data_IF_076927310949
#
_entry.id   IF_076927310949
#
_cell.length_a   1.000
_cell.length_b   1.000
_cell.length_c   1.000
_cell.angle_alpha   90.00
_cell.angle_beta   90.00
_cell.angle_gamma   90.00
#
_symmetry.space_group_name_H-M   'P 1'
#
loop_
_entity.id
_entity.type
_entity.pdbx_description
1 polymer ?
#
# COMPACT_ATOMS: atom_id res chain seq x y z
N UNK A 1 18.47 0.57 22.85
CA UNK A 1 17.29 1.15 22.35
C UNK A 1 17.21 1.18 20.76
N UNK A 2 18.32 0.74 19.92
CA UNK A 2 17.94 0.44 18.54
C UNK A 2 17.29 -1.06 18.08
N UNK A 3 18.03 -1.59 19.13
CA UNK A 3 16.70 -3.11 18.39
C UNK A 3 15.17 -2.80 18.58
N UNK A 4 14.61 -2.66 19.71
CA UNK A 4 13.61 -1.89 19.60
C UNK A 4 13.24 -0.52 19.04
N UNK A 5 13.61 -0.16 18.89
CA UNK A 5 13.04 0.65 17.44
C UNK A 5 12.88 -0.10 16.08
N UNK A 6 14.10 -0.93 15.88
CA UNK A 6 13.70 -1.39 15.14
C UNK A 6 12.75 -2.17 14.65
N UNK A 7 12.67 -3.49 16.00
CA UNK A 7 11.20 -4.07 16.24
C UNK A 7 9.79 -3.55 15.94
N UNK A 8 9.59 -2.61 16.17
CA UNK A 8 8.45 -1.62 16.02
C UNK A 8 8.44 -1.27 14.69
N UNK A 9 9.47 -0.77 14.18
CA UNK A 9 9.60 -0.88 12.95
C UNK A 9 8.94 -2.22 11.95
N UNK A 10 9.58 -3.04 12.26
CA UNK A 10 9.18 -4.25 11.64
C UNK A 10 7.75 -4.83 11.53
N UNK A 11 7.07 -4.54 13.13
CA UNK A 11 5.46 -4.65 13.43
C UNK A 11 5.20 -3.44 12.84
N UNK A 12 4.62 -2.68 12.98
CA UNK A 12 4.03 -1.45 11.32
C UNK A 12 4.18 -2.37 10.04
N UNK A 13 5.51 -2.28 9.30
CA UNK A 13 5.61 -2.92 8.14
C UNK A 13 4.90 -4.31 7.95
N UNK A 14 4.93 -4.85 9.10
CA UNK A 14 4.03 -6.60 9.22
C UNK A 14 3.13 -6.00 9.22
N UNK A 15 2.36 -5.27 9.65
CA UNK A 15 0.38 -4.92 9.97
C UNK A 15 0.33 -4.00 8.41
N UNK A 16 1.14 -3.37 8.17
CA UNK A 16 0.81 -2.68 6.58
C UNK A 16 0.69 -3.56 5.49
N UNK A 17 1.88 -4.66 5.58
CA UNK A 17 1.40 -6.05 5.03
C UNK A 17 0.60 -6.62 4.52
N UNK A 18 0.05 -7.47 6.09
CA UNK A 18 -1.00 -7.94 6.33
C UNK A 18 -2.18 -6.93 5.86
N UNK A 19 -2.50 -5.62 6.42
CA UNK A 19 -3.56 -4.87 6.07
C UNK A 19 -3.80 -4.88 4.48
N UNK A 20 -2.70 -4.40 3.41
CA UNK A 20 -2.86 -4.30 1.89
C UNK A 20 -3.47 -5.87 1.61
N UNK A 21 -2.75 -6.96 2.21
CA UNK A 21 -3.23 -8.03 1.68
C UNK A 21 -4.76 -8.13 1.60
N UNK A 22 -4.82 -7.87 3.21
CA UNK A 22 -6.79 -8.35 3.42
C UNK A 22 -7.46 -7.53 2.83
N UNK A 23 -7.12 -6.19 2.87
CA UNK A 23 -7.90 -4.94 2.51
C UNK A 23 -8.22 -5.12 0.27
N UNK A 24 -7.97 -6.40 -0.59
CA UNK A 24 -8.25 -6.99 -1.31
C UNK A 24 -7.25 -8.06 -1.95
N UNK A 25 -7.95 -8.99 -0.91
CA UNK A 25 -6.86 -10.58 -1.46
C UNK A 25 -7.00 -10.95 -2.88
N UNK A 26 -8.42 -10.24 -3.62
CA UNK A 26 -8.46 -10.91 -5.55
C UNK A 26 -6.95 -10.14 -5.92
N UNK A 27 -7.18 -8.73 -6.02
CA UNK A 27 -6.12 -7.73 -6.06
C UNK A 27 -4.60 -8.24 -6.11
N UNK A 28 -3.92 -8.34 -7.59
CA UNK A 28 -2.93 -8.72 -8.11
C UNK A 28 -1.64 -7.85 -8.05
N UNK A 29 -2.46 -6.53 -7.45
CA UNK A 29 -0.90 -5.49 -7.45
C UNK A 29 -1.14 -5.46 -5.70
N UNK A 30 -2.20 -5.21 -4.96
CA UNK A 30 -1.88 -5.32 -3.85
C UNK A 30 -1.04 -7.07 -3.07
N UNK A 31 -1.03 -7.83 -3.53
CA UNK A 31 -0.73 -9.19 -3.19
C UNK A 31 0.98 -8.97 -3.23
N UNK A 32 1.07 -8.42 -4.66
CA UNK A 32 2.46 -8.65 -4.95
C UNK A 32 3.16 -7.00 -4.10
N UNK A 33 2.36 -5.77 -3.69
CA UNK A 33 3.07 -4.96 -2.67
C UNK A 33 3.58 -5.52 -1.55
N UNK A 34 2.18 -6.50 -0.68
CA UNK A 34 2.69 -6.96 0.70
C UNK A 34 3.53 -8.20 0.52
N UNK A 35 3.96 -8.71 -0.35
CA UNK A 35 4.93 -8.99 -0.80
C UNK A 35 6.30 -8.52 -0.58
N UNK A 36 6.58 -7.58 -1.34
CA UNK A 36 7.68 -6.55 -1.07
C UNK A 36 7.57 -5.81 0.74
N UNK A 37 6.68 -5.48 1.02
CA UNK A 37 6.20 -4.61 2.32
C UNK A 37 7.03 -5.87 3.02
N UNK A 38 6.66 -7.35 3.13
CA UNK A 38 6.86 -8.53 4.44
C UNK A 38 8.41 -8.84 3.55
N UNK A 39 8.84 -9.07 2.89
CA UNK A 39 10.56 -8.88 2.50
C UNK A 39 11.10 -7.83 3.12
N UNK A 40 10.59 -6.51 3.40
CA UNK A 40 11.06 -5.59 3.94
C UNK A 40 11.09 -5.48 5.14
N UNK A 41 10.19 -5.81 5.84
CA UNK A 41 9.83 -6.40 7.10
C UNK A 41 10.74 -7.07 7.84
N UNK A 42 10.99 -8.50 7.25
CA UNK A 42 11.64 -9.40 7.76
C UNK A 42 13.55 -9.25 7.28
N UNK A 43 13.70 -8.26 6.83
CA UNK A 43 14.85 -7.39 6.68
C UNK A 43 15.17 -6.72 7.97
N UNK A 44 13.98 -5.55 7.86
CA UNK A 44 14.32 -4.64 8.91
C UNK A 44 14.16 -5.15 10.49
N UNK A 45 13.42 -6.89 10.90
CA UNK A 45 13.37 -7.61 11.81
C UNK A 45 14.53 -8.00 12.04
N UNK A 46 15.18 -8.93 11.12
CA UNK A 46 16.57 -9.20 11.32
C UNK A 46 17.52 -8.53 11.48
N UNK A 47 17.75 -7.10 11.01
CA UNK A 47 18.30 -6.10 11.53
C UNK A 47 18.49 -6.11 12.93
N UNK A 48 16.81 -5.65 13.66
CA UNK A 48 16.61 -5.65 14.80
C UNK A 48 16.70 -6.43 15.46
N UNK A 49 16.92 -7.70 15.51
CA UNK A 49 17.37 -9.08 16.05
C UNK A 49 18.77 -9.12 16.42
N UNK A 50 19.60 -8.57 15.14
CA UNK A 50 21.26 -8.21 15.27
C UNK A 50 21.62 -7.61 16.21
N UNK A 51 21.03 -6.52 15.98
CA UNK A 51 21.44 -4.91 17.30
C UNK A 51 20.81 -5.62 18.56
N UNK A 52 19.78 -6.86 18.90
CA UNK A 52 19.46 -7.05 20.07
C UNK A 52 20.60 -7.56 21.22
N UNK A 53 22.08 -8.12 20.26
CA UNK A 53 22.89 -8.78 20.79
C UNK A 53 22.71 -10.30 20.72
N UNK A 54 21.29 -10.82 20.89
CA UNK A 54 21.08 -12.17 21.38
C UNK A 54 21.23 -13.02 19.94
N UNK A 55 21.06 -14.07 19.78
CA UNK A 55 21.22 -15.10 18.68
C UNK A 55 21.69 -14.02 17.25
N UNK A 56 22.51 -13.45 17.13
CA UNK A 56 22.77 -12.74 16.43
C UNK A 56 22.99 -13.64 14.88
N UNK A 57 23.43 -14.77 14.52
CA UNK A 57 23.44 -15.83 13.71
C UNK A 57 22.61 -15.90 13.26
N UNK A 58 21.41 -16.26 13.82
CA UNK A 58 20.14 -17.11 13.87
C UNK A 58 19.47 -15.49 12.84
N UNK A 59 19.61 -13.93 13.43
CA UNK A 59 18.81 -12.97 13.31
C UNK A 59 19.52 -12.69 11.93
N UNK A 60 20.69 -12.61 11.64
CA UNK A 60 21.97 -12.40 10.51
C UNK A 60 21.09 -13.35 9.06
N UNK A 61 20.73 -14.56 9.57
CA UNK A 61 20.39 -15.48 8.63
C UNK A 61 19.17 -14.97 7.93
N UNK A 62 17.96 -14.62 8.77
CA UNK A 62 16.77 -13.74 8.85
C UNK A 62 16.91 -12.83 7.78
N UNK A 63 17.43 -12.04 7.99
CA UNK A 63 18.30 -10.59 7.49
C UNK A 63 18.67 -11.23 5.70
N UNK A 64 19.63 -12.03 5.69
CA UNK A 64 19.71 -12.03 4.32
C UNK A 64 18.92 -13.04 3.76
N UNK A 65 18.03 -13.44 4.46
CA UNK A 65 16.66 -14.76 3.47
C UNK A 65 16.07 -13.85 3.14
N UNK A 66 15.39 -13.09 4.26
CA UNK A 66 14.36 -11.38 3.44
C UNK A 66 15.15 -11.33 2.26
N UNK A 67 16.50 -10.42 2.29
CA UNK A 67 17.13 -9.72 1.54
C UNK A 67 17.29 -10.38 -0.15
N UNK A 68 17.39 -11.82 0.52
CA UNK A 68 17.50 -12.50 -1.32
C UNK A 68 15.90 -12.22 -1.64
N UNK A 69 14.72 -12.30 -1.02
CA UNK A 69 13.59 -12.28 -1.45
C UNK A 69 12.89 -10.86 -2.11
N UNK A 70 13.44 -9.80 -1.36
CA UNK A 70 13.05 -8.68 -1.50
C UNK A 70 13.38 -7.88 -2.80
N UNK A 71 14.02 -7.95 -3.49
CA UNK A 71 14.07 -7.67 -4.97
C UNK A 71 13.63 -8.11 -6.60
N UNK A 72 13.27 -9.86 -5.74
CA UNK A 72 12.45 -10.56 -6.86
C UNK A 72 11.06 -10.29 -6.30
N UNK A 73 10.52 -9.66 -5.24
CA UNK A 73 9.30 -9.09 -4.88
C UNK A 73 9.19 -7.41 -5.45
N UNK A 74 10.14 -6.68 -5.79
CA UNK A 74 10.10 -5.15 -5.77
C UNK A 74 10.07 -5.72 -7.63
N UNK A 75 10.32 -6.77 -8.06
CA UNK A 75 10.60 -6.68 -9.71
C UNK A 75 8.91 -7.16 -10.01
N UNK A 76 8.70 -8.27 -9.12
CA UNK A 76 7.35 -8.98 -9.32
C UNK A 76 6.21 -7.72 -9.10
N UNK A 77 6.49 -6.93 -8.40
CA UNK A 77 5.91 -5.78 -8.05
C UNK A 77 5.39 -4.45 -9.15
N UNK A 78 6.57 -4.46 -9.68
CA UNK A 78 7.10 -3.34 -10.78
C UNK A 78 6.28 -4.05 -12.10
N UNK A 79 6.56 -4.93 -12.56
CA UNK A 79 5.68 -5.67 -13.48
C UNK A 79 4.18 -5.38 -13.40
N UNK A 80 3.18 -5.42 -12.40
CA UNK A 80 1.87 -5.11 -12.14
C UNK A 80 1.22 -4.15 -12.04
N UNK A 81 2.30 -3.04 -11.61
CA UNK A 81 1.83 -2.08 -10.86
C UNK A 81 2.55 -0.66 -12.35
N UNK A 82 1.86 0.07 -12.22
CA UNK A 82 0.12 0.86 -12.10
C UNK A 82 -0.92 0.11 -12.99
N UNK A 83 -0.33 -0.48 -14.16
CA UNK A 83 -0.69 -1.20 -15.25
C UNK A 83 -0.13 -2.55 -15.49
N UNK A 84 -0.51 -3.50 -16.39
CA UNK A 84 0.45 -4.82 -16.14
C UNK A 84 1.50 -4.46 -17.51
N UNK A 85 2.92 -4.80 -17.11
CA UNK A 85 3.79 -4.66 -17.68
C UNK A 85 3.63 -6.17 -18.60
N UNK A 86 4.15 -6.15 -20.24
CA UNK A 86 4.92 -7.01 -20.98
C UNK A 86 6.16 -7.47 -20.38
N UNK A 87 6.93 -6.78 -19.98
CA UNK A 87 8.57 -7.40 -19.57
C UNK A 87 8.64 -6.59 -17.51
N UNK A 88 8.85 -7.75 -17.07
CA UNK A 88 9.53 -8.84 -17.30
C UNK A 88 8.56 -9.98 -17.55
N UNK A 89 9.21 -11.30 -18.43
CA UNK A 89 8.02 -12.01 -18.54
C UNK A 89 7.82 -12.93 -17.31
N UNK A 90 6.81 -13.82 -17.92
CA UNK A 90 6.17 -14.39 -16.69
C UNK A 90 7.46 -15.79 -16.06
N UNK A 91 8.30 -16.24 -17.26
CA UNK A 91 9.38 -17.22 -17.18
C UNK A 91 9.96 -16.31 -16.32
N UNK A 92 10.75 -14.86 -16.56
CA UNK A 92 11.84 -14.46 -15.97
C UNK A 92 11.58 -14.28 -14.14
N UNK A 93 10.62 -13.81 -14.27
CA UNK A 93 9.74 -13.64 -12.76
C UNK A 93 9.97 -14.88 -12.04
N UNK A 94 9.73 -16.67 -12.96
CA UNK A 94 9.96 -17.67 -12.24
C UNK A 94 11.13 -17.85 -11.96
N UNK A 95 12.44 -17.65 -12.96
CA UNK A 95 13.76 -18.02 -12.79
C UNK A 95 14.18 -17.19 -11.73
N UNK A 96 13.90 -15.99 -11.63
CA UNK A 96 14.42 -14.66 -10.56
C UNK A 96 13.78 -15.24 -9.13
N UNK A 97 12.67 -16.01 -9.20
CA UNK A 97 11.90 -16.16 -7.98
C UNK A 97 12.31 -17.68 -7.30
N UNK A 98 12.90 -18.61 -8.25
CA UNK A 98 13.35 -19.56 -7.89
C UNK A 98 15.36 -19.51 -7.49
N UNK A 99 15.46 -18.59 -8.43
CA UNK A 99 17.17 -18.20 -7.80
C UNK A 99 17.34 -17.70 -6.42
N UNK A 100 16.37 -16.72 -6.38
CA UNK A 100 15.94 -16.12 -4.93
C UNK A 100 15.89 -16.77 -3.99
N UNK A 101 15.04 -17.66 -4.45
CA UNK A 101 14.04 -18.59 -3.18
C UNK A 101 15.52 -19.87 -2.74
N UNK A 102 16.21 -20.09 -3.89
CA UNK A 102 17.44 -21.11 -3.50
C UNK A 102 18.85 -20.39 -2.91
N UNK A 103 18.79 -18.60 -2.90
CA UNK A 103 19.52 -17.95 -1.98
C UNK A 103 19.30 -18.07 -0.56
N UNK A 104 17.76 -17.96 -0.71
CA UNK A 104 17.11 -17.85 0.64
C UNK A 104 17.67 -19.18 2.07
N UNK A 105 17.66 -20.29 0.96
CA UNK A 105 17.21 -21.13 1.83
C UNK A 105 18.56 -21.89 2.06
N UNK A 106 19.62 -21.14 0.87
CA UNK A 106 20.88 -21.49 1.53
C UNK A 106 21.23 -20.26 2.48
N UNK A 107 21.04 -19.31 2.13
CA UNK A 107 21.17 -18.20 3.49
C UNK A 107 20.64 -18.84 5.14
N UNK A 108 19.47 -19.58 5.16
CA UNK A 108 18.54 -20.05 6.38
C UNK A 108 19.56 -21.16 6.86
N UNK A 109 20.20 -21.79 5.64
CA UNK A 109 20.47 -23.09 6.58
C UNK A 109 22.36 -23.32 6.18
N UNK A 110 22.98 -22.48 5.88
CA UNK A 110 24.55 -22.61 5.32
C UNK A 110 25.21 -21.41 6.24
N UNK A 111 26.22 -21.30 5.41
CA UNK A 111 27.68 -20.48 6.01
C UNK A 111 27.94 -19.90 4.65
N UNK A 112 26.75 -20.06 3.48
CA UNK A 112 27.75 -20.01 2.23
C UNK A 112 27.23 -18.40 1.88
N UNK A 113 26.42 -17.38 2.36
CA UNK A 113 26.13 -16.11 2.28
C UNK A 113 26.92 -15.55 3.28
N UNK A 114 26.49 -15.35 4.19
CA UNK A 114 27.30 -14.78 5.25
C UNK A 114 26.97 -15.65 6.71
N UNK A 115 28.21 -15.92 7.44
CA UNK A 115 28.20 -16.25 8.88
C UNK A 115 29.13 -15.23 9.42
N UNK A 116 29.44 -15.85 11.19
CA UNK A 116 30.05 -15.07 12.17
C UNK A 116 29.47 -13.67 12.07
N UNK A 117 28.04 -13.47 12.39
CA UNK A 117 27.49 -13.19 12.61
C UNK A 117 27.32 -12.60 14.25
N UNK A 118 28.25 -10.87 14.02
CA UNK A 118 28.44 -10.38 16.06
C UNK A 118 27.50 -8.86 16.64
N UNK A 119 27.35 -8.77 17.28
CA UNK A 119 27.53 -7.27 17.41
C UNK A 119 28.47 -6.62 18.22
N UNK A 120 29.07 -6.12 17.81
CA UNK A 120 30.21 -5.71 18.80
C UNK A 120 29.97 -3.92 18.75
N UNK A 121 30.90 -3.53 19.84
CA UNK A 121 31.15 -1.99 20.08
C UNK A 121 31.13 -1.03 18.68
N UNK A 122 31.89 -1.74 18.22
CA UNK A 122 32.17 -0.70 16.60
C UNK A 122 30.70 -0.79 15.74
N UNK A 123 29.72 -1.81 15.81
CA UNK A 123 28.46 -2.06 15.12
C UNK A 123 28.15 -3.67 14.67
N UNK A 124 27.45 -3.71 14.26
CA UNK A 124 27.48 -4.85 13.05
C UNK A 124 28.75 -5.77 12.35
N UNK A 125 28.89 -6.88 13.12
CA UNK A 125 29.97 -7.54 12.06
C UNK A 125 29.77 -8.64 11.40
N UNK A 126 30.15 -9.32 9.78
CA UNK A 126 29.89 -10.51 9.60
C UNK A 126 31.21 -10.53 8.53
N UNK A 127 31.09 -11.58 8.08
CA UNK A 127 31.78 -12.30 7.57
C UNK A 127 31.27 -12.56 6.06
N UNK A 128 31.66 -12.68 4.87
CA UNK A 128 30.88 -12.51 3.58
C UNK A 128 31.53 -14.17 3.16
N UNK A 129 30.58 -15.15 2.54
CA UNK A 129 30.83 -16.13 2.47
C UNK A 129 30.85 -16.15 0.22
N UNK A 130 30.91 -17.41 0.52
CA UNK A 130 31.30 -17.68 -1.53
C UNK A 130 30.13 -17.47 -2.19
N UNK A 131 29.14 -17.75 -1.58
CA UNK A 131 28.13 -17.49 -2.84
C UNK A 131 27.68 -15.82 -2.67
N UNK A 132 28.41 -14.95 -1.39
CA UNK A 132 28.07 -13.45 -1.19
C UNK A 132 27.99 -12.63 -2.37
N UNK A 133 28.79 -13.01 -3.62
CA UNK A 133 29.12 -12.09 -4.87
C UNK A 133 27.62 -12.64 -5.92
N UNK A 134 27.32 -13.80 -5.85
CA UNK A 134 25.94 -14.29 -6.59
C UNK A 134 24.77 -13.58 -5.59
N UNK A 135 24.93 -13.41 -4.57
CA UNK A 135 23.67 -13.18 -4.04
C UNK A 135 23.62 -11.82 -4.82
N UNK A 136 24.75 -10.46 -4.37
CA UNK A 136 24.71 -9.26 -4.23
C UNK A 136 24.67 -9.22 -5.86
N UNK A 137 24.75 -9.72 -7.24
CA UNK A 137 24.82 -9.97 -8.17
C UNK A 137 23.61 -10.01 -8.74
N UNK A 138 22.22 -11.01 -7.97
CA UNK A 138 21.22 -10.85 -8.30
C UNK A 138 20.44 -10.30 -7.74
N UNK A 139 20.97 -9.22 -6.51
CA UNK A 139 20.36 -8.30 -5.96
C UNK A 139 20.05 -7.45 -6.83
N UNK A 140 21.30 -6.64 -7.35
CA UNK A 140 21.80 -5.45 -8.09
C UNK A 140 20.93 -6.13 -9.70
N UNK A 141 21.08 -6.93 -9.90
CA UNK A 141 20.22 -7.26 -11.41
C UNK A 141 18.54 -7.03 -11.26
N UNK A 142 18.15 -7.75 -10.29
CA UNK A 142 16.56 -7.59 -9.78
C UNK A 142 16.29 -6.31 -9.52
N UNK A 143 16.80 -5.67 -8.49
CA UNK A 143 16.73 -4.15 -8.38
C UNK A 143 16.58 -3.19 -9.81
N UNK A 144 17.83 -2.96 -10.38
CA UNK A 144 18.09 -2.50 -11.68
C UNK A 144 17.00 -2.68 -12.49
N UNK A 145 16.44 -4.47 -12.64
CA UNK A 145 15.56 -4.66 -13.99
C UNK A 145 14.28 -4.01 -13.63
N UNK A 146 14.00 -3.94 -12.11
CA UNK A 146 12.63 -3.32 -11.44
C UNK A 146 12.25 -1.84 -11.71
N UNK A 147 13.52 -1.07 -11.42
CA UNK A 147 14.05 0.28 -11.46
C UNK A 147 13.68 0.69 -12.73
N UNK A 148 14.28 0.03 -14.06
CA UNK A 148 13.92 0.13 -15.53
C UNK A 148 12.62 0.22 -15.47
N UNK A 149 11.83 -0.90 -15.19
CA UNK A 149 10.42 -1.30 -15.81
C UNK A 149 9.22 -0.10 -15.42
N UNK A 150 10.03 0.54 -14.10
CA UNK A 150 9.47 1.56 -13.62
C UNK A 150 9.26 3.24 -13.66
N UNK A 151 10.64 3.19 -14.27
CA UNK A 151 10.82 4.68 -15.20
C UNK A 151 10.37 4.61 -16.51
N UNK A 152 10.10 3.26 -17.10
CA UNK A 152 9.74 2.85 -18.32
C UNK A 152 8.40 3.43 -18.69
N UNK A 153 7.48 2.76 -17.72
CA UNK A 153 6.54 2.80 -17.38
C UNK A 153 6.28 4.49 -16.69
N UNK A 154 7.17 5.64 -16.17
CA UNK A 154 6.94 6.61 -15.68
C UNK A 154 6.61 7.61 -16.79
N UNK A 155 7.77 7.36 -17.91
CA UNK A 155 7.42 8.16 -19.13
C UNK A 155 6.11 7.96 -20.09
N UNK A 156 5.79 6.74 -20.29
CA UNK A 156 4.65 6.29 -21.01
C UNK A 156 3.18 6.69 -20.08
N UNK A 157 3.01 6.92 -18.96
CA UNK A 157 1.93 6.57 -18.36
C UNK A 157 1.56 8.56 -17.67
N UNK A 158 0.56 8.96 -17.90
CA UNK A 158 -0.19 10.09 -17.66
C UNK A 158 -0.90 10.53 -16.58
N UNK A 159 -1.40 11.50 -16.01
CA UNK A 159 -2.65 12.01 -15.13
C UNK A 159 -2.00 11.11 -13.87
N UNK A 160 -3.02 10.78 -13.38
CA UNK A 160 -2.82 10.08 -11.71
C UNK A 160 -2.10 8.75 -11.38
N UNK A 161 -1.79 7.91 -12.78
CA UNK A 161 -0.77 6.64 -12.49
C UNK A 161 0.34 7.45 -12.24
N UNK A 162 0.85 8.71 -13.54
CA UNK A 162 2.06 9.11 -13.52
C UNK A 162 2.33 9.76 -11.97
N UNK A 163 1.59 10.22 -11.38
CA UNK A 163 1.60 10.67 -9.92
C UNK A 163 1.70 9.52 -9.10
N UNK A 164 0.74 8.66 -8.61
CA UNK A 164 1.37 7.49 -8.27
C UNK A 164 2.46 6.66 -8.19
N UNK A 165 3.13 6.85 -9.49
CA UNK A 165 4.43 6.03 -9.58
C UNK A 165 5.79 7.25 -9.12
N UNK A 166 5.41 8.33 -9.04
CA UNK A 166 6.35 9.34 -8.96
C UNK A 166 6.51 9.21 -6.96
N UNK A 167 5.65 9.17 -6.92
CA UNK A 167 5.75 9.21 -4.83
C UNK A 167 6.38 7.44 -4.34
N UNK A 168 5.51 6.58 -5.34
CA UNK A 168 6.19 5.33 -5.33
C UNK A 168 7.60 4.85 -5.15
N UNK A 169 8.42 5.58 -6.43
CA UNK A 169 9.27 5.30 -7.10
C UNK A 169 10.59 6.39 -6.40
N UNK A 170 10.07 7.70 -5.90
CA UNK A 170 11.04 7.84 -4.65
C UNK A 170 11.22 7.56 -3.82
N UNK A 171 10.13 6.98 -2.54
CA UNK A 171 10.00 6.45 -1.88
C UNK A 171 11.27 5.16 -1.74
N UNK A 172 10.89 4.23 -2.99
CA UNK A 172 11.49 3.42 -3.20
C UNK A 172 13.11 3.16 -3.33
N UNK A 173 13.45 4.47 -4.08
CA UNK A 173 14.99 4.93 -4.62
C UNK A 173 15.44 5.47 -3.22
N UNK A 174 14.82 6.31 -2.30
CA UNK A 174 15.32 6.59 -0.83
C UNK A 174 15.93 5.22 0.02
N UNK A 175 14.65 4.30 -0.49
CA UNK A 175 14.85 3.01 0.68
C UNK A 175 16.30 1.90 0.46
N UNK A 176 16.09 2.26 -1.68
CA UNK A 176 16.85 1.28 -1.93
C UNK A 176 18.42 1.73 -2.13
N UNK A 177 18.78 3.07 -2.32
CA UNK A 177 19.63 3.89 -2.34
C UNK A 177 20.11 4.06 -0.62
N UNK A 178 19.74 4.52 0.01
CA UNK A 178 19.77 4.13 1.51
C UNK A 178 20.45 3.04 2.32
N UNK A 179 19.44 1.92 1.98
CA UNK A 179 19.74 0.79 2.55
C UNK A 179 20.78 0.18 1.45
N UNK A 180 21.17 0.30 -0.02
CA UNK A 180 22.05 -0.86 -0.74
C UNK A 180 23.36 0.17 -0.01
N UNK A 181 23.21 1.31 -0.06
CA UNK A 181 24.82 1.96 0.44
C UNK A 181 25.38 1.90 1.87
N UNK A 182 24.12 1.81 2.91
CA UNK A 182 24.59 1.27 4.33
C UNK A 182 24.86 0.10 4.66
N UNK A 183 24.16 -1.12 3.94
CA UNK A 183 24.11 -2.58 4.26
C UNK A 183 24.67 -3.19 3.07
N UNK A 184 25.13 -2.77 2.09
CA UNK A 184 25.74 -3.53 0.77
C UNK A 184 27.29 -2.66 0.45
N UNK A 185 26.95 -1.66 -0.10
CA UNK A 185 28.16 -0.74 -0.58
C UNK A 185 29.29 0.15 0.66
N UNK A 186 28.95 -0.08 1.85
CA UNK A 186 30.26 0.53 2.58
C UNK A 186 30.31 -1.17 3.61
N UNK A 187 29.97 -2.16 3.33
CA UNK A 187 30.15 -3.54 3.96
C UNK A 187 31.18 -3.74 3.01
N UNK A 188 30.99 -3.99 1.49
CA UNK A 188 31.80 -4.55 0.55
C UNK A 188 33.12 -3.91 0.30
N UNK A 189 33.10 -2.39 0.59
CA UNK A 189 34.38 -1.62 0.40
C UNK A 189 35.37 -2.22 1.71
N UNK A 190 34.44 -1.84 3.11
CA UNK A 190 34.71 -1.40 4.25
C UNK A 190 35.48 -3.02 5.25
N UNK A 191 34.30 -3.95 4.42
CA UNK A 191 34.40 -5.42 5.41
C UNK A 191 34.14 -4.82 6.36
N UNK A 192 33.43 -4.02 6.69
CA UNK A 192 32.66 -3.68 8.23
C UNK A 192 31.22 -3.24 7.98
N UNK A 193 30.09 -3.91 8.75
CA UNK A 193 28.93 -3.53 8.69
C UNK A 193 28.42 -2.22 9.89
N UNK A 194 29.19 -1.67 10.11
CA UNK A 194 28.97 -0.86 11.41
C UNK A 194 27.58 0.13 11.25
N UNK A 195 27.56 0.74 9.80
CA UNK A 195 26.08 1.62 9.45
C UNK A 195 25.27 0.92 9.17
N UNK A 196 25.27 -0.52 9.12
CA UNK A 196 23.99 -1.28 8.53
C UNK A 196 22.23 -0.83 9.43
N UNK A 197 22.81 -0.92 10.57
CA UNK A 197 21.54 -0.50 11.44
C UNK A 197 20.73 1.06 11.10
N UNK A 198 21.28 1.69 10.56
CA UNK A 198 20.80 3.11 9.71
C UNK A 198 20.05 2.47 8.50
N UNK A 199 19.95 1.55 7.65
CA UNK A 199 19.62 1.08 6.52
C UNK A 199 18.00 0.79 6.69
N UNK A 200 17.73 0.33 7.98
CA UNK A 200 15.95 0.12 8.19
C UNK A 200 15.26 1.48 8.09
N UNK A 201 15.75 2.24 8.59
CA UNK A 201 15.33 3.78 9.10
C UNK A 201 14.98 4.52 7.70
N UNK A 202 15.59 4.49 6.66
CA UNK A 202 15.04 4.71 5.47
C UNK A 202 13.69 4.00 4.90
N UNK A 203 13.32 2.95 5.17
CA UNK A 203 12.00 2.73 5.20
C UNK A 203 11.00 3.86 5.84
N UNK A 204 11.20 4.64 6.74
CA UNK A 204 10.36 5.52 7.03
C UNK A 204 9.92 6.30 6.16
N UNK A 205 10.56 7.30 5.23
CA UNK A 205 10.35 8.14 3.70
C UNK A 205 9.98 7.35 3.02
N UNK A 206 10.07 5.81 2.89
CA UNK A 206 9.11 5.45 1.50
C UNK A 206 8.05 5.35 2.09
N UNK A 207 7.68 4.69 3.73
CA UNK A 207 6.24 4.64 4.53
C UNK A 207 5.39 6.15 4.14
N UNK A 208 6.34 6.84 4.27
CA UNK A 208 5.52 8.44 4.60
C UNK A 208 5.10 8.89 3.12
N UNK A 209 5.77 8.18 1.99
CA UNK A 209 5.35 8.87 0.59
C UNK A 209 4.68 7.85 -0.20
N UNK A 210 4.27 6.18 0.15
CA UNK A 210 3.57 5.57 -0.21
C UNK A 210 2.18 5.83 0.39
N UNK A 211 2.15 6.02 1.63
CA UNK A 211 0.62 6.41 2.47
C UNK A 211 0.11 7.83 1.86
N UNK A 212 0.95 8.92 1.19
CA UNK A 212 0.93 9.99 0.96
C UNK A 212 0.27 9.24 -0.45
N UNK A 213 0.99 8.84 -1.59
CA UNK A 213 0.49 8.44 -2.74
C UNK A 213 -0.99 7.26 -2.24
N UNK A 214 -1.19 6.70 -1.26
CA UNK A 214 -2.69 6.34 -1.38
C UNK A 214 -3.42 7.22 -0.38
N UNK A 215 -3.29 7.87 0.33
CA UNK A 215 -4.46 8.80 0.58
C UNK A 215 -4.92 9.61 -0.70
N UNK A 216 -3.83 10.66 -1.30
CA UNK A 216 -3.74 11.61 -2.10
C UNK A 216 -3.88 11.37 -3.49
N UNK A 217 -3.52 10.00 -4.12
CA UNK A 217 -3.37 9.90 -5.13
C UNK A 217 -4.27 8.42 -5.86
N UNK A 218 -5.11 7.99 -4.55
CA UNK A 218 -6.12 6.69 -4.72
C UNK A 218 -4.97 5.43 -4.89
N UNK A 219 -3.42 5.55 -4.54
CA UNK A 219 -2.76 4.55 -4.85
C UNK A 219 -3.96 2.91 -4.19
N UNK A 220 -3.85 2.01 -5.75
CA UNK A 220 -4.44 0.27 -5.02
C UNK A 220 -6.30 0.51 -4.69
N UNK A 221 -7.01 2.07 -4.99
CA UNK A 221 -8.19 2.02 -4.51
C UNK A 221 -8.26 1.78 -2.39
N UNK A 222 -7.24 2.04 -1.63
CA UNK A 222 -7.28 1.30 -0.97
C UNK A 222 -7.28 2.55 0.78
N UNK A 223 -7.96 4.07 -0.36
CA UNK A 223 -8.44 5.08 0.55
C UNK A 223 -9.32 5.06 1.83
N UNK A 224 -10.06 4.45 1.52
CA UNK A 224 -11.43 3.84 2.18
C UNK A 224 -11.11 3.10 3.84
N UNK A 225 -10.43 2.22 3.34
CA UNK A 225 -9.58 1.00 3.91
C UNK A 225 -8.23 1.75 4.85
N UNK A 226 -7.38 2.41 4.38
CA UNK A 226 -6.14 3.16 4.86
C UNK A 226 -6.41 4.06 6.14
N UNK A 227 -7.66 5.01 5.85
CA UNK A 227 -7.90 6.25 6.71
C UNK A 227 -8.16 5.73 7.83
N UNK A 228 -8.52 4.77 8.34
CA UNK A 228 -8.94 4.20 10.15
C UNK A 228 -7.72 3.37 10.10
N UNK A 229 -7.05 2.57 9.26
CA UNK A 229 -6.23 1.83 9.91
C UNK A 229 -4.48 2.70 10.10
N UNK A 230 -4.70 3.59 9.31
CA UNK A 230 -3.08 4.53 9.27
C UNK A 230 -3.53 5.71 10.97
N UNK A 231 -4.79 5.91 11.18
CA UNK A 231 -4.96 6.62 12.39
C UNK A 231 -4.64 5.68 13.47
N UNK A 232 -5.42 4.51 13.87
CA UNK A 232 -4.96 3.81 14.63
C UNK A 232 -3.95 3.37 14.86
N UNK A 233 -2.67 3.22 13.97
CA UNK A 233 -1.50 2.84 13.68
C UNK A 233 -0.92 3.99 14.30
N UNK A 234 -0.82 5.40 13.93
CA UNK A 234 -0.30 6.28 14.84
C UNK A 234 -0.78 6.80 15.89
N UNK A 235 -2.06 6.62 16.40
CA UNK A 235 -2.58 6.22 17.78
C UNK A 235 -1.73 5.39 18.43
N UNK A 236 -1.74 4.19 18.10
CA UNK A 236 -1.25 3.31 18.87
C UNK A 236 0.36 3.20 19.15
N UNK A 237 0.79 3.98 18.16
CA UNK A 237 2.41 4.26 18.40
C UNK A 237 2.58 5.60 19.36
N UNK A 238 1.62 6.60 19.25
CA UNK A 238 1.76 8.07 19.57
C UNK A 238 1.61 7.78 21.48
N UNK A 239 0.58 6.54 21.70
CA UNK A 239 0.23 6.54 22.88
C UNK A 239 1.03 5.36 23.58
N UNK A 240 1.56 4.39 23.24
CA UNK A 240 3.17 3.64 23.42
C UNK A 240 3.79 4.35 23.61
N UNK A 241 4.74 5.43 22.63
CA UNK A 241 5.81 6.31 22.99
C UNK A 241 5.53 6.86 24.54
N UNK A 242 4.05 7.30 24.57
CA UNK A 242 3.63 8.24 25.48
C UNK A 242 4.06 7.31 26.59
N UNK A 243 3.76 6.25 27.23
CA UNK A 243 3.69 5.30 28.13
C UNK A 243 5.08 4.33 28.46
N UNK A 244 5.92 4.79 27.21
CA UNK A 244 7.09 4.18 27.77
C UNK A 244 8.10 5.48 27.84
N UNK A 245 7.74 6.98 27.35
CA UNK A 245 8.62 7.87 28.03
C UNK A 245 7.71 8.12 29.33
N UNK A 246 6.88 8.03 29.59
CA UNK A 246 6.44 8.05 30.96
C UNK A 246 7.28 6.86 32.53
N UNK A 247 7.16 5.87 31.72
CA UNK A 247 7.58 4.59 32.61
C UNK A 247 8.97 4.84 32.65
N UNK A 248 10.17 5.90 31.81
CA UNK A 248 11.26 5.63 31.70
C UNK A 248 11.69 7.18 32.92
N UNK A 249 10.49 7.98 32.86
CA UNK A 249 10.72 9.28 33.99
C UNK A 249 10.10 8.75 34.87
N UNK A 250 9.24 8.16 35.25
CA UNK A 250 8.59 7.89 36.66
C UNK A 250 9.45 6.93 37.76
N UNK A 251 10.17 5.69 36.71
CA UNK A 251 10.64 4.90 37.26
C UNK A 251 12.01 4.24 36.68
N UNK A 252 13.05 5.38 36.71
CA UNK A 252 14.37 5.21 36.25
C UNK A 252 15.30 4.41 36.78
N UNK A 253 15.31 3.24 37.79
CA UNK A 253 15.75 2.37 38.23
C UNK A 253 15.32 0.91 37.83
N UNK A 254 14.30 0.80 36.46
CA UNK A 254 13.76 -0.16 36.13
C UNK A 254 14.70 -0.11 34.74
N UNK A 255 14.96 0.92 34.42
CA UNK A 255 16.19 0.89 33.17
C UNK A 255 17.45 -0.08 33.68
N UNK A 256 17.55 -0.43 34.98
CA UNK A 256 19.07 -0.90 35.31
C UNK A 256 18.35 -2.42 35.65
N UNK A 257 17.35 -2.98 36.02
CA UNK A 257 17.18 -4.62 36.39
C UNK A 257 16.14 -4.90 35.86
N UNK A 258 16.82 -5.77 34.91
CA UNK A 258 15.46 -6.94 34.03
C UNK A 258 14.81 -7.78 34.72
N UNK A 259 14.76 -7.90 36.33
CA UNK A 259 14.36 -8.82 36.72
C UNK A 259 13.21 -8.63 37.29
N UNK A 260 11.97 -9.46 36.56
CA UNK A 260 10.44 -8.82 37.36
C UNK A 260 9.79 -7.57 36.80
N UNK A 261 9.25 -7.90 35.21
CA UNK A 261 7.78 -6.92 35.04
C UNK A 261 6.58 -7.79 35.95
N UNK A 262 5.77 -6.70 37.23
CA UNK A 262 5.26 -7.78 37.96
C UNK A 262 3.75 -7.74 36.92
N UNK A 263 2.71 -8.78 37.13
CA UNK A 263 1.80 -9.07 36.06
C UNK A 263 0.99 -7.73 35.76
N UNK A 264 0.68 -7.44 37.16
CA UNK A 264 -0.53 -6.29 37.30
C UNK A 264 0.04 -4.96 36.43
N UNK A 265 1.51 -4.55 36.46
CA UNK A 265 1.98 -3.23 35.82
C UNK A 265 1.75 -3.68 34.10
N UNK A 266 1.45 -4.56 33.75
CA UNK A 266 1.73 -5.65 32.43
C UNK A 266 0.20 -4.69 32.39
N UNK A 267 -0.60 -5.31 33.16
CA UNK A 267 -2.15 -4.61 33.06
C UNK A 267 -2.39 -3.33 33.04
N UNK A 268 -2.19 -2.46 34.16
CA UNK A 268 -2.17 -0.94 33.86
C UNK A 268 -1.85 -0.61 32.24
N UNK A 269 -0.46 -1.17 32.32
CA UNK A 269 -0.28 -0.75 30.97
C UNK A 269 -1.11 -0.67 29.53
N UNK A 270 -1.35 -1.45 29.63
CA UNK A 270 -2.21 -1.97 28.69
C UNK A 270 -3.58 -1.54 28.30
N UNK A 271 -4.61 -1.40 30.19
CA UNK A 271 -5.49 -0.76 30.32
C UNK A 271 -5.36 0.75 29.76
N UNK A 272 -4.41 1.19 30.61
CA UNK A 272 -4.00 2.82 29.59
C UNK A 272 -3.63 2.87 28.01
N UNK A 273 -3.04 1.72 27.97
CA UNK A 273 -2.71 1.77 26.33
C UNK A 273 -4.20 1.62 25.33
N UNK A 274 -5.51 0.90 26.16
CA UNK A 274 -6.51 0.93 25.39
C UNK A 274 -6.94 2.28 25.80
N UNK A 275 -7.21 2.90 26.86
CA UNK A 275 -8.11 4.13 27.24
C UNK A 275 -7.50 5.26 26.55
N UNK A 276 -5.67 5.46 26.00
CA UNK A 276 -5.49 6.16 26.08
C UNK A 276 -5.30 6.40 23.85
N UNK A 277 -5.97 5.12 23.56
CA UNK A 277 -6.34 4.57 22.10
C UNK A 277 -7.42 5.23 21.73
N UNK A 278 -8.46 5.30 22.42
CA UNK A 278 -9.46 6.20 22.01
C UNK A 278 -9.66 7.77 21.48
N UNK A 279 -8.79 8.78 22.62
CA UNK A 279 -8.66 10.43 22.60
C UNK A 279 -7.41 10.44 21.07
N UNK A 280 -6.42 9.29 21.25
CA UNK A 280 -5.37 9.73 20.12
C UNK A 280 -6.05 9.27 18.74
N UNK A 281 -7.41 8.23 18.68
CA UNK A 281 -8.25 8.14 17.64
C UNK A 281 -8.48 9.35 16.92
N UNK A 282 -9.31 10.16 18.04
CA UNK A 282 -9.84 11.17 17.92
C UNK A 282 -9.36 12.54 17.21
N UNK A 283 -7.86 12.30 17.97
CA UNK A 283 -6.92 13.64 17.70
C UNK A 283 -6.24 13.08 16.20
N UNK A 284 -5.93 11.83 15.98
CA UNK A 284 -5.48 11.54 14.41
C UNK A 284 -6.57 11.67 13.47
N UNK A 285 -7.91 11.35 13.83
CA UNK A 285 -9.02 11.62 13.11
C UNK A 285 -9.23 12.87 12.72
N UNK A 286 -9.13 14.04 13.84
CA UNK A 286 -9.57 15.13 13.35
C UNK A 286 -8.40 16.20 12.23
N UNK A 287 -7.06 15.54 12.43
CA UNK A 287 -6.08 16.02 11.99
C UNK A 287 -5.65 15.22 10.12
N UNK A 288 -6.07 13.99 10.66
CA UNK A 288 -6.64 13.66 9.11
C UNK A 288 -7.52 13.74 8.12
N UNK A 289 -8.83 13.81 8.94
CA UNK A 289 -9.91 14.07 7.83
C UNK A 289 -10.23 15.21 7.04
N UNK A 290 -9.43 16.19 7.32
CA UNK A 290 -9.30 17.05 6.21
C UNK A 290 -8.61 16.75 5.24
N UNK A 291 -7.32 15.74 5.41
CA UNK A 291 -6.43 15.21 4.51
C UNK A 291 -7.29 14.82 3.97
N UNK A 292 -8.15 13.51 4.39
CA UNK A 292 -8.17 12.17 4.07
C UNK A 292 -9.28 11.73 3.67
N UNK A 293 -10.73 13.03 4.40
CA UNK A 293 -12.34 12.61 3.89
C UNK A 293 -12.36 14.03 2.44
N UNK A 294 -11.47 15.22 2.72
CA UNK A 294 -11.71 16.55 1.83
C UNK A 294 -12.13 15.89 -0.30
N UNK A 295 -12.28 14.76 -0.37
CA UNK A 295 -12.64 14.40 -1.84
C UNK A 295 -13.23 12.54 -1.85
N UNK A 296 -14.16 12.94 -0.60
CA UNK A 296 -15.40 11.51 -0.88
C UNK A 296 -16.50 12.22 -1.08
N UNK A 297 -16.61 13.74 -0.83
CA UNK A 297 -18.27 13.86 -0.79
C UNK A 297 -18.35 14.67 -2.18
N UNK A 298 -17.31 14.60 -3.22
CA UNK A 298 -17.44 15.08 -4.50
C UNK A 298 -19.01 14.23 -5.35
N UNK A 299 -18.68 12.97 -5.26
CA UNK A 299 -19.64 12.30 -6.10
C UNK A 299 -21.07 12.08 -5.56
N UNK A 300 -21.31 12.37 -4.49
CA UNK A 300 -22.21 12.14 -3.44
C UNK A 300 -23.20 13.49 -3.07
N UNK A 301 -22.48 14.87 -3.45
CA UNK A 301 -22.38 16.01 -2.80
C UNK A 301 -22.70 16.28 -4.43
N UNK A 302 -22.28 15.57 -5.67
CA UNK A 302 -22.63 16.29 -6.79
C UNK A 302 -23.78 15.46 -7.26
N UNK A 303 -24.39 13.99 -6.79
CA UNK A 303 -25.44 12.97 -7.31
C UNK A 303 -26.52 13.51 -6.25
N UNK A 304 -26.40 13.97 -5.68
CA UNK A 304 -26.93 14.79 -4.43
C UNK A 304 -27.50 16.35 -4.82
N UNK A 305 -26.28 17.03 -5.32
CA UNK A 305 -27.17 18.24 -6.14
C UNK A 305 -27.88 18.38 -7.57
N UNK A 306 -27.45 17.22 -8.40
CA UNK A 306 -28.23 16.68 -9.72
C UNK A 306 -29.01 16.63 -8.91
N UNK A 307 -29.50 15.72 -8.53
CA UNK A 307 -31.04 14.80 -7.75
C UNK A 307 -31.59 16.04 -6.95
N UNK A 308 -31.75 17.16 -6.55
CA UNK A 308 -31.95 18.25 -6.02
C UNK A 308 -32.23 19.46 -7.29
N UNK A 309 -31.41 19.47 -8.17
CA UNK A 309 -31.95 20.04 -9.43
C UNK A 309 -32.75 19.21 -10.05
N UNK A 310 -32.37 18.12 -10.55
CA UNK A 310 -33.32 17.44 -11.47
C UNK A 310 -35.24 17.38 -10.30
N UNK A 311 -35.31 17.73 -9.31
CA UNK A 311 -36.38 17.30 -8.72
C UNK A 311 -36.84 19.20 -8.41
N UNK A 312 -36.18 19.97 -8.82
CA UNK A 312 -36.39 21.41 -8.85
C UNK A 312 -37.24 21.82 -10.45
N UNK A 313 -36.08 21.25 -11.30
CA UNK A 313 -36.76 20.77 -12.64
C UNK A 313 -37.84 20.35 -12.94
N UNK A 314 -39.04 20.36 -14.46
CA UNK A 314 -39.95 19.54 -14.50
C UNK A 314 -39.36 18.79 -15.41
N UNK A 315 -40.05 17.69 -14.98
CA UNK A 315 -39.49 16.45 -16.46
C UNK A 315 -39.58 16.52 -17.53
N UNK A 316 -40.29 17.20 -18.50
CA UNK A 316 -39.94 18.18 -19.18
C UNK A 316 -38.74 19.06 -20.15
N UNK A 317 -38.80 19.87 -19.04
CA UNK A 317 -37.39 20.60 -19.13
C UNK A 317 -35.99 20.07 -19.05
N UNK A 318 -36.13 18.99 -18.29
CA UNK A 318 -35.07 18.01 -17.75
C UNK A 318 -34.53 17.40 -19.43
N UNK A 319 -35.66 16.32 -19.66
CA UNK A 319 -35.57 15.58 -21.43
C UNK A 319 -34.70 16.93 -21.85
N UNK A 320 -35.57 18.00 -22.50
CA UNK A 320 -34.89 19.01 -23.49
C UNK A 320 -33.74 19.48 -23.01
N UNK A 321 -33.08 19.49 -22.09
CA UNK A 321 -31.60 19.89 -22.00
C UNK A 321 -31.18 18.67 -21.70
N UNK A 322 -31.21 17.59 -21.57
CA UNK A 322 -30.51 16.32 -21.52
C UNK A 322 -30.55 15.94 -23.29
N UNK A 323 -31.51 16.37 -23.94
CA UNK A 323 -31.37 15.98 -25.13
C UNK A 323 -30.28 17.10 -25.96
N UNK A 324 -29.96 18.59 -25.55
CA UNK A 324 -29.12 19.38 -26.10
C UNK A 324 -28.13 19.01 -25.65
N UNK A 325 -27.74 18.84 -24.38
CA UNK A 325 -26.19 18.08 -24.23
C UNK A 325 -25.84 16.95 -24.44
N UNK A 326 -26.63 15.96 -24.87
CA UNK A 326 -26.32 14.63 -25.66
C UNK A 326 -26.08 14.64 -27.49
N UNK A 327 -26.92 15.95 -27.59
CA UNK A 327 -26.54 16.00 -29.25
C UNK A 327 -25.61 16.82 -29.77
N UNK A 328 -24.68 17.32 -28.51
CA UNK A 328 -23.68 18.25 -28.99
C UNK A 328 -22.38 17.55 -28.77
N UNK A 329 -22.32 16.32 -27.69
CA UNK A 329 -21.39 15.50 -27.45
C UNK A 329 -21.31 14.19 -28.40
N UNK A 330 -22.59 13.29 -28.63
CA UNK A 330 -22.71 12.41 -29.34
C UNK A 330 -23.60 12.23 -30.98
N UNK A 331 -24.25 13.50 -31.34
CA UNK A 331 -25.05 13.59 -32.41
C UNK A 331 -25.24 12.40 -32.70
N UNK A 332 -26.26 11.96 -31.69
CA UNK A 332 -26.97 10.53 -31.80
C UNK A 332 -28.23 10.91 -33.74
N UNK A 333 -28.73 10.20 -34.44
CA UNK A 333 -29.51 10.17 -35.17
C UNK A 333 -31.06 10.24 -34.40
N UNK A 334 -31.76 9.46 -33.61
CA UNK A 334 -32.46 9.65 -33.19
C UNK A 334 -32.35 9.98 -31.50
N UNK A 335 -33.60 10.85 -30.83
CA UNK A 335 -33.16 10.85 -29.32
C UNK A 335 -34.42 10.59 -28.83
N UNK A 336 -34.93 9.73 -27.81
CA UNK A 336 -36.37 9.54 -27.25
C UNK A 336 -35.78 9.28 -26.14
N UNK A 337 -36.81 10.02 -24.84
CA UNK A 337 -37.04 9.61 -23.54
C UNK A 337 -38.45 8.87 -23.25
N UNK A 338 -38.30 8.04 -22.69
CA UNK A 338 -39.56 7.31 -21.56
C UNK A 338 -39.84 7.37 -20.22
N UNK A 339 -41.00 7.45 -20.00
CA UNK A 339 -40.73 7.22 -18.37
C UNK A 339 -42.19 7.08 -18.08
N UNK A 340 -41.70 5.47 -16.93
CA UNK A 340 -42.65 4.66 -16.65
C UNK A 340 -43.69 5.35 -15.87
N UNK A 341 -45.45 5.03 -16.28
CA UNK A 341 -46.01 6.00 -15.25
C UNK A 341 -45.94 4.49 -14.13
N UNK A 342 -46.21 5.32 -13.08
CA UNK A 342 -46.45 4.11 -11.69
C UNK A 342 -47.94 3.61 -11.49
N UNK A 343 -49.07 4.20 -12.03
CA UNK A 343 -50.52 3.87 -12.46
C UNK A 343 -50.99 2.36 -13.13
N UNK A 344 -49.86 2.44 -14.79
CA UNK A 344 -50.48 1.54 -15.46
C UNK A 344 -49.04 0.88 -15.68
N UNK A 345 -48.27 0.72 -14.98
CA UNK A 345 -46.62 0.15 -15.73
C UNK A 345 -46.96 0.32 -17.27
N UNK A 346 -47.22 1.32 -17.66
CA UNK A 346 -46.53 1.84 -19.55
C UNK A 346 -46.27 2.85 -19.75
N UNK A 347 -45.16 3.20 -20.74
CA UNK A 347 -44.15 4.14 -21.20
C UNK A 347 -45.08 5.37 -21.24
N UNK A 348 -45.17 6.09 -21.00
CA UNK A 348 -45.38 7.84 -21.31
C UNK A 348 -44.10 8.19 -22.00
N UNK A 349 -43.72 9.03 -23.30
CA UNK A 349 -42.76 9.31 -23.67
C UNK A 349 -43.13 11.09 -23.29
N UNK A 350 -42.15 12.04 -23.13
CA UNK A 350 -42.20 12.93 -22.60
C UNK A 350 -40.94 13.83 -23.49
N UNK A 351 -40.93 13.10 -24.77
CA UNK A 351 -39.84 14.23 -25.93
C UNK A 351 -41.07 14.56 -27.15
N UNK A 352 -41.72 15.68 -27.38
CA UNK A 352 -42.32 16.15 -28.22
C UNK A 352 -42.25 15.81 -29.78
N UNK A 353 -41.45 15.10 -29.93
CA UNK A 353 -41.95 14.70 -31.95
C UNK A 353 -41.53 12.98 -31.60
N UNK A 354 -42.43 12.22 -31.99
CA UNK A 354 -42.42 11.18 -32.44
C UNK A 354 -42.13 10.34 -33.62
N UNK A 355 -40.63 10.26 -33.19
CA UNK A 355 -40.13 9.57 -34.09
C UNK A 355 -40.60 7.98 -34.59
N UNK A 356 -41.45 7.62 -35.84
CA UNK A 356 -42.04 6.63 -36.16
C UNK A 356 -41.58 5.19 -36.00
N UNK A 357 -40.38 5.14 -35.36
CA UNK A 357 -39.35 3.94 -35.15
C UNK A 357 -39.88 3.03 -33.70
N UNK A 358 -40.17 4.06 -32.95
CA UNK A 358 -40.24 3.44 -31.66
C UNK A 358 -41.88 3.15 -31.06
N UNK A 359 -42.02 2.19 -30.99
CA UNK A 359 -43.03 1.52 -30.29
C UNK A 359 -43.09 1.24 -29.40
N UNK A 360 -43.79 2.24 -27.96
CA UNK A 360 -43.86 2.29 -26.73
C UNK A 360 -44.08 0.91 -26.27
N UNK A 361 -45.03 0.30 -26.52
CA UNK A 361 -45.68 -1.01 -26.37
C UNK A 361 -44.80 -2.17 -26.62
N UNK A 362 -44.34 -2.07 -27.76
CA UNK A 362 -42.92 -3.46 -27.80
C UNK A 362 -42.05 -3.45 -27.68
N UNK A 363 -41.53 -2.22 -27.02
CA UNK A 363 -40.64 -2.00 -25.52
C UNK A 363 -40.65 -2.51 -23.99
N UNK A 364 -42.14 -2.28 -24.34
CA UNK A 364 -42.82 -2.64 -22.47
C UNK A 364 -42.74 -4.47 -22.37
N UNK A 365 -43.07 -4.65 -23.83
CA UNK A 365 -43.00 -6.38 -23.83
C UNK A 365 -41.49 -7.07 -23.35
N UNK A 366 -40.29 -5.84 -24.27
CA UNK A 366 -39.12 -6.66 -23.84
C UNK A 366 -38.53 -6.30 -22.42
N UNK A 367 -39.38 -5.16 -21.89
CA UNK A 367 -38.85 -4.73 -20.05
C UNK A 367 -39.20 -5.82 -19.21
N UNK A 368 -40.26 -6.38 -20.03
CA UNK A 368 -41.15 -7.09 -18.35
C UNK A 368 -40.27 -8.27 -18.18
N UNK A 369 -39.11 -8.42 -18.52
CA UNK A 369 -37.82 -9.79 -18.03
C UNK A 369 -37.03 -9.31 -17.30
N UNK A 370 -36.74 -8.08 -16.73
CA UNK A 370 -35.29 -7.16 -16.47
C UNK A 370 -35.59 -6.17 -15.17
N UNK A 371 -35.43 -6.69 -14.20
CA UNK A 371 -35.56 -5.78 -12.73
C UNK A 371 -34.22 -4.81 -12.40
N UNK A 372 -34.67 -3.37 -13.34
CA UNK A 372 -32.88 -2.61 -12.93
C UNK A 372 -32.08 -2.59 -14.05
N UNK A 373 -33.20 -2.04 -15.32
CA UNK A 373 -32.11 -1.44 -16.58
C UNK A 373 -32.22 0.21 -16.61
N UNK A 374 -30.88 0.62 -16.08
CA UNK A 374 -31.05 1.90 -16.62
C UNK A 374 -30.23 2.16 -17.57
N UNK A 375 -31.15 2.42 -18.90
CA UNK A 375 -30.02 2.76 -19.71
C UNK A 375 -29.97 1.62 -21.10
N UNK A 376 -30.76 1.83 -22.27
CA UNK A 376 -30.62 0.52 -23.00
C UNK A 376 -30.25 1.88 -24.18
N UNK A 377 -28.82 1.40 -25.14
CA UNK A 377 -28.67 2.32 -26.30
C UNK A 377 -28.85 1.32 -27.01
N UNK A 378 -29.33 1.63 -28.28
CA UNK A 378 -29.53 0.37 -29.45
C UNK A 378 -28.99 1.65 -30.53
N UNK A 379 -27.72 1.00 -31.07
CA UNK A 379 -27.55 1.24 -32.35
C UNK A 379 -28.54 1.40 -33.67
#
# INVERSE_FOLDING_TARGET
MRALSLLALASLLLGLAAYIWQARRGSRINRRFAMLTLSIAGWVLGIGGVESGILTEIWGRVTFTAACMMPVAFLAFSRVFPATSRWPSTTILWITFTIGGVLAVLSATTRLIAYDISQTDAGIQRTSGLLFPLFTAHFLACSIAALSVFISKWRSERGLARAQLQYLVIGLLILSVGGMTTNLGIPIVTGRSTLSWVGPYFTLPFVALVSHAIIRHRLMDLRIFVSRGLAYALAMAAASAVLIVSARLFFPVWAANTAFVHPNFVIITTVALLMLSSPAQRFFSRVLDPYLYRGIEHPVALAGATRRLSRLMQPAELATELRQVLSEVLVPESFTMLVTSFESDSFEQLSGESSPEVDPYGLAALHAGQPNTTVVMGF
#
